data_IF_292777725341
#
_entry.id   IF_292777725341
#
_cell.length_a   1.000
_cell.length_b   1.000
_cell.length_c   1.000
_cell.angle_alpha   90.00
_cell.angle_beta   90.00
_cell.angle_gamma   90.00
#
_symmetry.space_group_name_H-M   'P 1'
#
loop_
_entity.id
_entity.type
_entity.pdbx_description
1 polymer ?
#
# COMPACT_ATOMS: atom_id res chain seq x y z
N UNK A 1 -28.58 55.73 12.06
CA UNK A 1 -27.03 55.28 12.86
C UNK A 1 -26.52 54.06 12.00
N UNK A 2 -26.15 54.31 10.87
CA UNK A 2 -26.38 53.07 10.17
C UNK A 2 -24.17 53.56 9.91
N UNK A 3 -23.87 51.45 9.89
CA UNK A 3 -22.37 51.21 9.32
C UNK A 3 -20.85 51.57 10.27
N UNK A 4 -20.83 50.25 10.73
CA UNK A 4 -19.66 49.73 10.88
C UNK A 4 -19.33 47.84 10.56
N UNK A 5 -19.98 47.60 9.94
CA UNK A 5 -19.58 46.07 9.74
C UNK A 5 -19.45 46.03 8.31
N UNK A 6 -18.37 46.51 7.86
CA UNK A 6 -17.58 45.48 6.71
C UNK A 6 -16.13 45.95 6.91
N UNK A 7 -15.42 45.05 7.05
CA UNK A 7 -13.95 44.44 6.62
C UNK A 7 -13.41 42.92 7.35
N UNK A 8 -13.15 42.64 5.61
CA UNK A 8 -13.35 41.09 5.70
C UNK A 8 -14.21 40.15 4.78
N UNK A 9 -13.63 40.05 3.12
CA UNK A 9 -14.68 39.03 2.78
C UNK A 9 -14.72 37.53 3.67
N UNK A 10 -15.44 36.85 3.93
CA UNK A 10 -15.47 35.69 4.30
C UNK A 10 -13.92 34.98 3.82
N UNK A 11 -12.98 34.56 4.24
CA UNK A 11 -11.92 34.15 3.55
C UNK A 11 -12.65 32.44 3.72
N UNK A 12 -12.87 32.02 2.29
CA UNK A 12 -13.07 30.47 2.30
C UNK A 12 -11.43 29.28 1.97
N UNK A 13 -11.52 29.23 3.49
CA UNK A 13 -10.47 28.35 3.33
C UNK A 13 -11.29 26.84 3.09
N UNK A 14 -10.51 25.59 2.54
CA UNK A 14 -10.73 24.58 1.86
C UNK A 14 -9.83 24.26 2.86
N UNK A 15 -9.79 23.84 3.96
CA UNK A 15 -8.91 23.09 4.91
C UNK A 15 -8.69 21.46 4.60
N UNK A 16 -8.10 21.09 3.36
CA UNK A 16 -8.10 19.73 3.59
C UNK A 16 -7.10 19.30 4.06
N UNK A 17 -8.09 18.07 4.95
CA UNK A 17 -7.20 17.50 6.13
C UNK A 17 -6.32 16.79 5.50
N UNK A 18 -5.13 17.18 5.22
CA UNK A 18 -3.55 16.12 4.27
C UNK A 18 -3.57 14.24 4.82
N UNK A 19 -4.05 14.32 6.22
CA UNK A 19 -4.04 13.15 7.19
C UNK A 19 -5.30 12.52 6.29
N UNK A 20 -6.46 12.67 6.19
CA UNK A 20 -7.77 12.29 5.69
C UNK A 20 -7.37 11.84 3.98
N UNK A 21 -6.76 13.05 3.18
CA UNK A 21 -6.87 12.62 1.86
C UNK A 21 -5.64 11.39 1.84
N UNK A 22 -4.51 11.34 2.49
CA UNK A 22 -3.63 9.75 2.11
C UNK A 22 -4.53 8.97 2.67
N UNK A 23 -5.23 8.78 4.10
CA UNK A 23 -6.34 7.30 4.62
C UNK A 23 -7.10 7.34 3.45
N UNK A 24 -7.40 8.34 2.81
CA UNK A 24 -8.86 7.90 1.77
C UNK A 24 -8.23 7.46 0.35
N UNK A 25 -7.20 8.08 -0.11
CA UNK A 25 -5.75 7.16 -1.05
C UNK A 25 -5.59 5.90 -0.79
N UNK A 26 -5.74 5.23 0.07
CA UNK A 26 -4.87 4.13 1.15
C UNK A 26 -5.81 3.45 0.94
N UNK A 27 -6.94 3.97 1.46
CA UNK A 27 -8.66 2.73 1.51
C UNK A 27 -8.72 2.56 -0.13
N UNK A 28 -9.12 3.99 -1.04
CA UNK A 28 -8.82 3.29 -2.49
C UNK A 28 -8.31 2.15 -2.82
N UNK A 29 -6.69 2.56 -3.08
CA UNK A 29 -5.69 1.60 -3.27
C UNK A 29 -5.91 0.11 -2.90
N UNK A 30 -6.56 -0.01 -1.49
CA UNK A 30 -6.44 -1.44 -0.93
C UNK A 30 -7.87 -2.35 -1.61
N UNK A 31 -8.89 -1.65 -2.58
CA UNK A 31 -10.27 -1.86 -2.30
C UNK A 31 -9.41 -2.31 -4.05
N UNK A 32 -8.86 -1.27 -5.19
CA UNK A 32 -8.23 -1.22 -5.94
C UNK A 32 -7.38 -3.01 -6.14
N UNK A 33 -6.41 -3.00 -4.90
CA UNK A 33 -5.84 -4.58 -5.27
C UNK A 33 -6.77 -5.52 -4.91
N UNK A 34 -7.65 -5.67 -4.03
CA UNK A 34 -8.74 -6.64 -3.66
C UNK A 34 -9.67 -7.03 -5.09
N UNK A 35 -9.95 -6.07 -5.64
CA UNK A 35 -10.34 -6.50 -7.30
C UNK A 35 -9.62 -6.57 -7.97
N UNK A 36 -8.50 -6.87 -8.09
CA UNK A 36 -7.17 -7.24 -8.82
C UNK A 36 -7.47 -8.82 -8.55
N UNK A 37 -7.65 -8.91 -7.58
CA UNK A 37 -7.04 -10.34 -7.14
C UNK A 37 -8.30 -11.44 -7.93
N UNK A 38 -9.17 -10.64 -8.79
CA UNK A 38 -9.71 -11.63 -10.04
C UNK A 38 -9.19 -11.64 -11.21
N UNK A 39 -8.59 -10.77 -11.39
CA UNK A 39 -7.83 -10.82 -12.48
C UNK A 39 -6.24 -12.43 -12.65
N UNK A 40 -5.97 -12.05 -11.26
CA UNK A 40 -5.18 -13.35 -11.10
C UNK A 40 -5.75 -14.33 -11.22
N UNK A 41 -6.96 -14.34 -10.32
CA UNK A 41 -7.06 -15.64 -10.39
C UNK A 41 -8.00 -16.16 -11.60
N UNK A 42 -8.44 -15.31 -12.43
CA UNK A 42 -8.59 -15.60 -13.76
C UNK A 42 -7.30 -16.00 -14.36
N UNK A 43 -6.06 -15.43 -14.29
CA UNK A 43 -5.17 -15.94 -15.43
C UNK A 43 -4.27 -17.37 -14.41
N UNK A 44 -4.32 -17.46 -13.46
CA UNK A 44 -3.68 -19.01 -12.64
C UNK A 44 -4.98 -20.05 -13.22
N UNK A 45 -6.46 -19.65 -13.44
CA UNK A 45 -7.52 -20.68 -13.61
C UNK A 45 -7.11 -20.97 -15.07
N UNK A 46 -6.69 -20.42 -16.37
CA UNK A 46 -5.84 -20.28 -17.53
C UNK A 46 -5.45 -21.21 -18.16
N UNK A 47 -3.72 -20.95 -16.76
CA UNK A 47 -2.60 -21.61 -16.68
C UNK A 47 -2.90 -22.93 -16.10
N UNK A 48 -3.95 -23.40 -14.91
CA UNK A 48 -4.34 -24.34 -14.46
C UNK A 48 -4.77 -25.40 -15.47
N UNK A 49 -5.92 -24.88 -16.33
CA UNK A 49 -6.40 -25.44 -17.58
C UNK A 49 -5.68 -26.04 -18.89
N UNK A 50 -4.38 -25.06 -18.80
CA UNK A 50 -3.35 -26.13 -19.89
C UNK A 50 -2.49 -27.18 -19.43
N UNK A 51 -2.22 -27.23 -18.46
CA UNK A 51 -1.72 -27.77 -17.36
C UNK A 51 -2.89 -29.16 -17.42
N UNK A 52 -3.86 -29.29 -17.03
CA UNK A 52 -4.27 -30.42 -16.80
C UNK A 52 -4.61 -30.88 -18.40
N UNK A 53 -4.72 -30.14 -19.52
CA UNK A 53 -4.80 -30.04 -20.84
C UNK A 53 -3.18 -30.66 -21.37
N UNK A 54 -2.15 -30.60 -20.86
CA UNK A 54 -1.02 -31.24 -21.37
C UNK A 54 -0.88 -32.55 -20.80
N UNK A 55 -1.29 -32.68 -19.20
CA UNK A 55 -1.57 -34.33 -18.56
C UNK A 55 -2.33 -35.08 -19.79
N UNK A 56 -3.61 -34.76 -19.85
CA UNK A 56 -4.17 -35.33 -20.70
C UNK A 56 -3.60 -35.52 -22.12
N UNK A 57 -3.06 -34.88 -22.83
CA UNK A 57 -1.86 -35.46 -23.72
C UNK A 57 -1.15 -36.28 -23.77
N UNK A 58 -0.09 -35.93 -22.29
CA UNK A 58 0.61 -36.64 -21.97
C UNK A 58 0.16 -38.79 -22.00
N UNK A 59 -1.09 -38.83 -21.06
CA UNK A 59 -1.64 -40.03 -20.92
C UNK A 59 -2.03 -40.60 -22.31
N UNK A 60 -2.40 -40.00 -23.43
CA UNK A 60 -2.30 -40.21 -24.31
C UNK A 60 -1.17 -41.29 -25.32
N UNK A 61 0.26 -40.79 -24.43
CA UNK A 61 1.27 -40.66 -25.21
C UNK A 61 1.98 -41.78 -24.24
N UNK A 62 1.42 -42.53 -23.07
CA UNK A 62 1.98 -43.46 -22.03
C UNK A 62 3.38 -42.25 -21.26
N UNK A 63 2.87 -41.15 -21.35
CA UNK A 63 3.81 -40.29 -20.85
C UNK A 63 5.29 -39.87 -21.39
N UNK A 64 5.58 -40.35 -22.94
CA UNK A 64 6.63 -39.99 -23.35
C UNK A 64 6.20 -38.69 -24.84
N UNK A 65 6.70 -37.59 -23.82
CA UNK A 65 6.69 -36.54 -24.44
C UNK A 65 7.41 -36.29 -25.95
N UNK A 66 8.20 -37.12 -26.52
CA UNK A 66 8.99 -37.27 -27.68
C UNK A 66 7.72 -37.33 -28.34
N UNK A 67 6.97 -38.41 -28.40
CA UNK A 67 5.96 -38.72 -29.39
C UNK A 67 4.76 -37.55 -29.38
N UNK A 68 4.52 -37.02 -28.08
CA UNK A 68 3.67 -36.02 -28.16
C UNK A 68 3.44 -35.12 -28.48
N UNK A 69 4.90 -34.76 -29.26
CA UNK A 69 5.78 -33.45 -29.49
C UNK A 69 4.89 -32.44 -30.12
N UNK A 70 3.97 -32.84 -31.26
CA UNK A 70 3.30 -31.87 -31.92
C UNK A 70 2.06 -31.49 -31.67
N UNK A 71 1.50 -32.76 -30.28
CA UNK A 71 0.25 -31.89 -29.81
C UNK A 71 0.71 -30.73 -28.26
N UNK A 72 2.19 -31.73 -27.83
CA UNK A 72 2.44 -30.34 -26.75
C UNK A 72 3.07 -29.38 -27.01
N UNK A 73 3.51 -29.02 -28.21
CA UNK A 73 4.30 -27.92 -28.90
C UNK A 73 3.07 -26.28 -28.88
N UNK A 74 2.10 -26.92 -29.09
CA UNK A 74 0.91 -25.65 -28.80
C UNK A 74 0.78 -25.12 -27.60
N UNK A 75 0.39 -26.40 -26.69
CA UNK A 75 0.17 -26.11 -25.07
C UNK A 75 1.03 -25.36 -24.47
N UNK A 76 2.34 -25.95 -24.84
CA UNK A 76 3.68 -25.38 -24.26
C UNK A 76 3.82 -23.56 -24.89
N UNK A 77 3.47 -23.48 -25.81
CA UNK A 77 2.95 -21.94 -26.11
C UNK A 77 2.20 -21.36 -25.41
N UNK A 78 1.00 -21.82 -25.43
CA UNK A 78 -0.24 -21.30 -24.87
C UNK A 78 0.10 -20.75 -23.35
N UNK A 79 0.97 -21.76 -22.48
CA UNK A 79 1.46 -21.69 -21.35
C UNK A 79 2.40 -20.74 -21.40
N UNK A 80 3.64 -20.28 -21.93
CA UNK A 80 4.20 -19.61 -22.07
C UNK A 80 3.51 -18.21 -21.47
N UNK A 81 3.13 -17.98 -22.57
CA UNK A 81 1.88 -16.74 -22.22
C UNK A 81 1.15 -16.79 -21.12
N UNK A 82 0.55 -17.79 -21.01
CA UNK A 82 -0.03 -17.76 -19.56
C UNK A 82 0.37 -17.44 -18.45
N UNK A 83 1.65 -18.20 -18.66
CA UNK A 83 2.86 -17.45 -17.04
C UNK A 83 2.98 -16.29 -17.29
N UNK A 84 3.39 -15.30 -18.54
CA UNK A 84 3.39 -14.12 -18.26
C UNK A 84 1.98 -12.98 -18.00
N UNK A 85 1.16 -13.61 -18.67
CA UNK A 85 -0.01 -13.07 -18.02
C UNK A 85 -0.93 -13.27 -16.59
N UNK A 86 0.10 -13.99 -15.52
CA UNK A 86 -0.04 -14.13 -14.53
C UNK A 86 1.04 -13.41 -13.87
N UNK A 87 1.58 -13.49 -14.52
CA UNK A 87 2.57 -11.88 -14.19
C UNK A 87 2.15 -10.85 -14.27
N UNK A 88 2.00 -10.32 -15.75
CA UNK A 88 0.94 -9.07 -15.71
C UNK A 88 -0.15 -8.83 -14.74
N UNK A 89 -0.78 -9.85 -14.36
CA UNK A 89 -2.21 -9.82 -13.32
C UNK A 89 -1.60 -9.30 -11.91
N UNK A 90 -0.94 -9.60 -11.43
CA UNK A 90 0.10 -9.48 -10.31
C UNK A 90 0.56 -7.70 -10.10
N UNK A 91 0.39 -7.29 -11.17
CA UNK A 91 1.27 -6.00 -11.53
C UNK A 91 0.54 -4.73 -10.70
N UNK A 92 -0.81 -4.81 -11.19
CA UNK A 92 -1.64 -4.15 -10.50
C UNK A 92 -2.08 -4.10 -8.95
N UNK A 93 -1.89 -5.46 -8.58
CA UNK A 93 -1.84 -6.09 -6.81
C UNK A 93 -1.04 -5.50 -6.44
N UNK A 94 0.34 -5.31 -6.70
CA UNK A 94 0.93 -5.29 -5.83
C UNK A 94 1.56 -3.71 -5.72
N UNK A 95 1.35 -2.98 -6.89
CA UNK A 95 1.15 -1.54 -6.84
C UNK A 95 0.59 -1.01 -6.04
N UNK A 96 -0.66 -1.60 -5.55
CA UNK A 96 -1.85 -1.03 -5.30
C UNK A 96 -1.83 -1.14 -3.52
N UNK A 97 -1.01 -2.27 -2.91
CA UNK A 97 -0.40 -2.93 -1.79
C UNK A 97 0.18 -1.90 -1.45
N UNK A 98 1.40 -1.92 -2.21
CA UNK A 98 2.39 -0.97 -1.83
C UNK A 98 2.25 0.06 -1.64
N UNK A 99 1.66 1.34 -2.68
CA UNK A 99 0.66 2.41 -2.45
C UNK A 99 0.07 2.22 -0.84
N UNK A 100 -1.17 1.54 -0.64
CA UNK A 100 -1.65 1.66 0.82
C UNK A 100 -1.15 1.52 1.72
N UNK A 101 0.16 0.81 2.06
CA UNK A 101 1.44 1.07 2.88
C UNK A 101 1.73 2.34 3.13
N UNK A 102 2.43 2.65 1.97
CA UNK A 102 3.47 3.80 2.42
C UNK A 102 1.98 5.19 2.40
N UNK A 103 0.65 5.07 1.46
CA UNK A 103 -0.14 6.44 2.05
C UNK A 103 -0.75 6.26 3.72
N UNK A 104 -0.99 5.01 4.00
CA UNK A 104 -1.09 4.60 5.50
C UNK A 104 0.05 5.20 6.33
N UNK A 105 1.27 5.00 6.11
CA UNK A 105 2.04 5.97 6.88
C UNK A 105 2.02 7.28 6.55
N UNK A 106 1.83 7.69 5.61
CA UNK A 106 2.20 9.28 5.29
C UNK A 106 1.28 9.45 5.66
N UNK A 107 -0.47 8.85 6.07
CA UNK A 107 -1.30 10.08 6.58
C UNK A 107 -1.29 9.92 8.53
N UNK A 108 -0.49 8.90 8.99
CA UNK A 108 -0.15 8.97 10.45
C UNK A 108 0.40 9.81 10.76
N UNK A 109 1.71 10.10 9.55
CA UNK A 109 3.03 11.21 9.73
C UNK A 109 2.40 12.51 9.94
N UNK A 110 1.73 12.92 8.53
CA UNK A 110 0.63 13.81 8.38
C UNK A 110 0.13 14.29 9.71
N UNK A 111 -0.44 13.64 10.66
CA UNK A 111 -1.79 13.57 11.42
C UNK A 111 -0.91 14.56 12.95
N UNK A 112 0.45 13.20 12.96
CA UNK A 112 0.85 13.63 13.96
C UNK A 112 1.87 14.97 13.90
N UNK A 113 2.37 15.63 12.84
CA UNK A 113 2.87 16.49 12.10
C UNK A 113 2.17 17.59 12.39
N UNK A 114 0.56 17.64 11.86
CA UNK A 114 -0.31 18.51 12.34
C UNK A 114 -0.86 18.74 13.51
N UNK A 115 -0.65 18.21 14.62
CA UNK A 115 -1.24 17.88 15.97
C UNK A 115 0.08 18.56 16.56
N UNK A 116 1.37 18.04 15.96
CA UNK A 116 2.44 18.89 16.77
C UNK A 116 2.58 20.38 16.86
N UNK A 117 2.40 20.50 15.29
CA UNK A 117 2.40 22.17 14.64
C UNK A 117 1.17 22.65 15.29
N UNK A 118 -0.18 22.50 15.99
CA UNK A 118 -1.20 22.99 16.56
C UNK A 118 -1.13 23.05 17.77
N UNK A 119 0.18 22.07 18.82
CA UNK A 119 -0.11 22.23 20.26
C UNK A 119 1.80 22.34 20.77
N UNK A 120 2.66 22.67 19.89
CA UNK A 120 4.35 22.77 20.58
C UNK A 120 4.03 23.98 19.75
N UNK A 121 4.64 25.29 20.65
CA UNK A 121 4.92 26.49 19.96
C UNK A 121 6.40 26.67 20.19
N UNK A 122 7.13 27.49 19.22
CA UNK A 122 8.55 28.04 19.73
C UNK A 122 9.69 26.59 19.19
N UNK A 123 10.84 26.70 20.42
CA UNK A 123 12.20 25.37 19.78
C UNK A 123 11.66 24.53 20.20
N UNK A 124 10.50 23.92 20.63
CA UNK A 124 10.18 22.11 20.95
C UNK A 124 10.03 21.83 19.10
N UNK A 125 9.47 22.98 18.51
CA UNK A 125 8.76 22.44 16.94
C UNK A 125 9.99 21.67 16.31
N UNK A 126 10.85 22.25 16.19
CA UNK A 126 12.45 22.12 15.00
C UNK A 126 13.11 20.77 15.39
N UNK A 127 13.47 20.49 16.80
CA UNK A 127 13.86 19.65 17.34
C UNK A 127 12.50 18.39 17.63
N UNK A 128 11.10 18.65 17.39
CA UNK A 128 10.48 17.65 16.96
C UNK A 128 10.20 16.74 15.55
N UNK A 129 10.41 18.21 14.68
CA UNK A 129 10.37 17.69 13.32
C UNK A 129 11.70 16.56 12.86
N UNK A 130 12.63 16.61 13.89
CA UNK A 130 13.99 15.88 13.67
C UNK A 130 13.81 14.64 14.22
N UNK A 131 12.74 13.74 14.63
CA UNK A 131 12.48 12.99 15.29
C UNK A 131 12.06 11.80 14.27
N UNK A 132 12.70 10.62 14.08
CA UNK A 132 11.66 9.38 13.45
C UNK A 132 9.89 9.46 13.93
N UNK A 133 9.62 8.77 12.70
CA UNK A 133 8.11 8.77 12.90
C UNK A 133 7.73 7.99 14.28
N UNK A 134 8.47 7.25 14.53
CA UNK A 134 7.83 5.93 15.55
C UNK A 134 8.42 7.03 17.21
N UNK A 135 9.59 8.25 16.86
CA UNK A 135 9.91 8.72 18.03
C UNK A 135 8.60 9.82 18.15
N UNK A 136 8.31 10.52 17.13
CA UNK A 136 7.44 11.64 17.80
C UNK A 136 5.88 10.57 17.97
N UNK A 137 5.28 9.54 17.45
CA UNK A 137 4.17 9.10 18.40
C UNK A 137 4.72 8.83 19.43
N UNK A 138 5.63 8.02 20.36
CA UNK A 138 6.03 7.64 21.55
C UNK A 138 6.41 9.47 22.26
N UNK A 139 6.68 10.16 22.25
CA UNK A 139 7.20 11.53 22.33
C UNK A 139 5.77 13.07 22.29
N UNK A 140 5.28 13.17 21.65
CA UNK A 140 4.15 14.11 21.33
C UNK A 140 3.63 13.68 22.64
N UNK A 141 2.53 12.35 22.51
CA UNK A 141 1.75 12.55 23.61
C UNK A 141 2.28 12.58 25.39
N UNK A 142 3.52 12.27 25.24
CA UNK A 142 4.29 12.60 27.01
C UNK A 142 4.15 14.08 27.16
N UNK A 143 4.86 14.94 25.73
CA UNK A 143 4.50 16.23 26.48
C UNK A 143 3.39 17.18 26.19
N UNK A 144 2.13 16.42 25.76
CA UNK A 144 1.02 16.63 25.91
C UNK A 144 0.20 16.02 27.38
N UNK A 145 0.73 15.00 27.99
CA UNK A 145 0.90 15.15 29.59
C UNK A 145 -0.44 13.98 29.14
N UNK A 146 -0.32 13.29 28.47
CA UNK A 146 -1.07 12.18 27.84
C UNK A 146 -0.25 10.60 27.99
N UNK A 147 -0.97 9.72 28.37
CA UNK A 147 -0.53 8.37 27.92
C UNK A 147 0.02 7.74 26.26
N UNK A 148 1.02 7.43 26.75
CA UNK A 148 1.84 6.78 25.47
C UNK A 148 1.59 5.61 25.11
N UNK A 149 1.81 4.82 23.98
CA UNK A 149 2.23 3.29 23.78
C UNK A 149 3.17 3.11 24.39
N UNK A 150 2.74 1.75 24.56
CA UNK A 150 3.61 0.40 24.86
C UNK A 150 4.27 -0.47 24.09
N UNK A 151 5.37 0.38 23.67
CA UNK A 151 6.83 -0.46 22.69
C UNK A 151 6.37 -2.36 22.20
N UNK A 152 6.42 -2.32 23.32
CA UNK A 152 6.34 -4.10 23.36
C UNK A 152 5.10 -4.58 23.06
N UNK A 153 3.75 -4.10 22.84
CA UNK A 153 2.79 -4.41 22.55
C UNK A 153 2.09 -4.17 21.44
N UNK A 154 0.67 -4.13 20.93
CA UNK A 154 -0.05 -3.42 19.87
C UNK A 154 -0.61 -2.49 20.36
N UNK A 155 -1.11 -0.95 19.70
CA UNK A 155 -1.01 -1.40 18.14
C UNK A 155 0.56 -0.71 17.90
N UNK A 156 1.53 -0.22 18.63
CA UNK A 156 2.69 0.17 17.94
C UNK A 156 3.66 -0.89 17.55
N UNK A 157 3.68 -2.06 17.74
CA UNK A 157 3.97 -2.74 16.93
C UNK A 157 3.91 -2.87 15.16
N UNK A 158 2.57 -3.18 14.96
CA UNK A 158 1.95 -3.12 13.36
C UNK A 158 2.48 -1.87 13.14
N UNK A 159 2.08 -0.92 13.99
CA UNK A 159 2.80 0.34 13.51
C UNK A 159 4.51 1.07 12.88
N UNK A 160 5.29 0.20 14.15
CA UNK A 160 6.48 0.40 12.99
C UNK A 160 6.83 -1.19 12.75
N UNK A 161 6.41 -1.78 11.95
CA UNK A 161 5.95 -2.88 10.88
C UNK A 161 5.81 -2.08 9.65
N UNK A 162 4.81 -1.01 9.60
CA UNK A 162 4.10 -0.08 8.58
C UNK A 162 4.98 0.81 8.37
N UNK A 163 6.01 1.28 9.36
CA UNK A 163 6.88 2.41 9.03
C UNK A 163 8.33 1.59 8.16
N UNK A 164 8.77 0.33 8.50
CA UNK A 164 9.60 -0.12 7.80
C UNK A 164 9.79 -0.23 6.77
N UNK A 165 8.32 -1.19 6.33
CA UNK A 165 7.54 -1.29 5.28
C UNK A 165 7.42 -0.30 3.71
N UNK A 166 7.45 0.75 4.48
CA UNK A 166 6.96 2.01 3.80
C UNK A 166 8.59 2.64 3.45
N UNK A 167 9.59 2.29 4.51
CA UNK A 167 11.15 2.55 4.54
C UNK A 167 11.10 1.93 3.30
N UNK A 168 11.25 0.84 3.38
CA UNK A 168 11.80 -0.64 2.24
C UNK A 168 11.27 -0.33 0.59
N UNK A 169 9.52 0.23 1.04
CA UNK A 169 9.30 0.38 -0.44
C UNK A 169 9.81 1.50 -0.93
N UNK A 170 9.92 2.87 -0.15
CA UNK A 170 10.39 4.62 -1.14
C UNK A 170 11.90 4.24 -1.01
N UNK A 171 12.54 3.77 -0.73
CA UNK A 171 14.25 3.34 -0.68
C UNK A 171 15.03 2.39 -1.04
N UNK A 172 14.01 1.81 -1.75
CA UNK A 172 14.21 0.49 -2.67
C UNK A 172 15.83 0.80 -3.24
N UNK A 173 16.84 0.04 -2.91
CA UNK A 173 18.20 0.45 -4.02
C UNK A 173 18.36 -0.85 -4.20
N UNK A 174 18.18 -0.71 -5.55
CA UNK A 174 18.62 -2.23 -6.70
C UNK A 174 19.77 -2.43 -6.23
N UNK A 175 19.85 -3.86 -5.89
CA UNK A 175 21.27 -3.97 -5.88
C UNK A 175 21.77 -4.52 -7.15
#
# INVERSE_FOLDING_TARGET
>A
MHALLDKFPPTFSTTLSIDAMYFHSAKSCCEFAKTSLKAIGKARKAFAHLRDEEAGILAQYDGDSRKAYDDLEPIYIQMDRAEYDIGAAYGPYFQNIALTHILCATALEAYINLTAKGRLEGKFGDNFERLSIEAKWLFLPRILGKTTFNQGSEPFQSFGKLIRYRNELVHYKGR
#
